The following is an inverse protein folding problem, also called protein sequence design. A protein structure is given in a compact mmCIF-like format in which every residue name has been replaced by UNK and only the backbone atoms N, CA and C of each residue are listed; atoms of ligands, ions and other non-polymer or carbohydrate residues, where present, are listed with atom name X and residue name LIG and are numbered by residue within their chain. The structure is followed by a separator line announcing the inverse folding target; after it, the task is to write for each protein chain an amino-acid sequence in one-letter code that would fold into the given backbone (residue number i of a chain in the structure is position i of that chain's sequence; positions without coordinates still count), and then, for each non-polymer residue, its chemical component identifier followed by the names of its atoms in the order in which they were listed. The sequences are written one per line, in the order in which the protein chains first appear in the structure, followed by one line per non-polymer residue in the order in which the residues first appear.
data_IF_384175254111
#
_entry.id   IF_384175254111
#
_cell.length_a   1.000
_cell.length_b   1.000
_cell.length_c   1.000
_cell.angle_alpha   90.00
_cell.angle_beta   90.00
_cell.angle_gamma   90.00
#
_symmetry.space_group_name_H-M   'P 1'
#
loop_
_entity.id
_entity.type
_entity.pdbx_description
1 polymer ?
#
# COMPACT_ATOMS: atom_id res chain seq x y z
N UNK A 1 -23.20 -10.30 -20.27
CA UNK A 1 -22.42 -9.12 -19.62
C UNK A 1 -21.54 -8.64 -20.60
N UNK A 2 -22.42 -7.28 -20.71
CA UNK A 2 -21.88 -6.18 -21.16
C UNK A 2 -20.94 -5.13 -20.42
N UNK A 3 -19.10 -5.03 -20.76
CA UNK A 3 -18.37 -4.31 -20.00
C UNK A 3 -18.73 -2.96 -20.88
N UNK A 4 -18.86 -2.08 -19.43
CA UNK A 4 -18.90 -0.42 -19.62
C UNK A 4 -17.70 0.19 -20.07
N UNK A 5 -17.61 1.43 -20.81
CA UNK A 5 -16.80 1.84 -21.60
C UNK A 5 -15.71 2.24 -20.13
N UNK A 6 -16.37 2.33 -18.77
CA UNK A 6 -15.45 2.73 -17.68
C UNK A 6 -14.58 1.46 -17.55
N UNK A 7 -15.25 0.29 -17.26
CA UNK A 7 -14.53 -0.84 -17.10
C UNK A 7 -12.94 -1.24 -17.48
N UNK A 8 -12.98 -0.84 -19.17
CA UNK A 8 -11.82 -1.21 -19.97
C UNK A 8 -11.13 0.30 -19.95
N UNK A 9 -11.51 1.13 -19.51
CA UNK A 9 -10.41 2.49 -18.98
C UNK A 9 -9.59 1.79 -17.98
N UNK A 10 -10.26 1.47 -17.05
CA UNK A 10 -9.48 1.16 -15.94
C UNK A 10 -8.27 0.01 -15.90
N UNK A 11 -8.74 -0.59 -16.94
CA UNK A 11 -7.80 -2.18 -17.41
C UNK A 11 -6.56 -1.34 -17.80
N UNK A 12 -6.42 0.28 -18.62
CA UNK A 12 -5.37 0.62 -19.50
C UNK A 12 -4.61 1.52 -18.49
N UNK A 13 -5.28 1.71 -17.61
CA UNK A 13 -4.07 3.01 -16.05
C UNK A 13 -4.62 2.39 -15.47
N UNK A 14 -4.97 0.89 -14.60
CA UNK A 14 -4.35 0.69 -13.34
C UNK A 14 -3.69 -1.33 -13.16
N UNK A 15 -2.95 -0.96 -12.92
CA UNK A 15 -2.22 -2.68 -13.19
C UNK A 15 -2.09 -3.16 -11.89
N UNK A 16 -3.04 -3.43 -11.21
CA UNK A 16 -3.14 -4.10 -9.81
C UNK A 16 -2.37 -5.22 -9.87
N UNK A 17 -1.55 -5.55 -9.36
CA UNK A 17 -1.04 -6.65 -8.73
C UNK A 17 -1.72 -7.20 -7.17
N UNK A 18 -2.31 -8.64 -7.44
CA UNK A 18 -2.81 -9.16 -6.33
C UNK A 18 -1.85 -10.03 -5.03
N UNK A 19 -0.77 -10.69 -5.94
CA UNK A 19 0.38 -11.19 -4.97
C UNK A 19 1.26 -10.12 -4.39
N UNK A 20 1.68 -10.11 -3.14
CA UNK A 20 2.65 -9.29 -2.58
C UNK A 20 3.64 -10.39 -2.09
N UNK A 21 4.63 -10.04 -2.79
CA UNK A 21 6.27 -11.09 -2.95
C UNK A 21 7.21 -10.65 -1.66
N UNK A 22 6.79 -9.36 -1.45
CA UNK A 22 7.88 -9.21 -0.13
C UNK A 22 6.82 -8.07 1.13
N UNK A 23 7.64 -8.42 2.04
CA UNK A 23 6.81 -7.52 3.17
C UNK A 23 8.13 -6.65 3.69
N UNK A 24 7.73 -5.82 4.99
CA UNK A 24 9.10 -5.69 5.91
C UNK A 24 9.65 -6.13 6.37
N UNK A 25 8.89 -7.25 6.59
CA UNK A 25 10.42 -7.85 7.54
C UNK A 25 11.52 -8.67 6.84
N UNK A 26 11.41 -8.79 5.46
CA UNK A 26 12.26 -9.13 4.20
C UNK A 26 13.23 -8.03 4.35
N UNK A 27 13.36 -6.97 4.89
CA UNK A 27 14.48 -5.75 5.21
C UNK A 27 14.80 -6.19 6.82
N UNK A 28 14.06 -6.98 7.55
CA UNK A 28 13.76 -6.51 9.41
C UNK A 28 13.22 -5.47 9.74
N UNK A 29 12.71 -4.96 8.88
CA UNK A 29 11.62 -3.81 9.30
C UNK A 29 10.68 -4.19 10.73
N UNK A 30 10.42 -3.53 11.95
CA UNK A 30 9.62 -3.63 12.09
C UNK A 30 8.20 -3.16 11.76
N UNK A 31 6.45 -3.89 11.55
CA UNK A 31 6.00 -3.23 11.12
C UNK A 31 4.80 -3.36 11.94
N UNK A 32 3.53 -3.40 11.26
CA UNK A 32 1.76 -3.52 11.44
C UNK A 32 1.89 -4.06 10.68
N UNK A 33 1.33 -5.15 10.25
CA UNK A 33 0.03 -5.02 9.01
C UNK A 33 -1.42 -4.48 9.87
N UNK A 34 -2.14 -3.77 9.03
CA UNK A 34 -3.10 -2.89 9.04
C UNK A 34 -3.93 -3.04 7.90
N UNK A 35 -5.50 -2.73 8.44
CA UNK A 35 -6.49 -2.54 7.99
C UNK A 35 -7.14 -1.42 7.94
N UNK A 36 -7.77 -0.38 6.95
CA UNK A 36 -8.14 1.07 7.13
C UNK A 36 -9.80 0.18 6.72
N UNK A 37 -10.72 0.74 7.07
CA UNK A 37 -12.34 1.50 7.12
C UNK A 37 -12.52 2.36 6.13
N UNK A 38 -13.07 2.35 4.70
CA UNK A 38 -13.55 3.58 4.24
C UNK A 38 -15.08 3.73 4.71
N UNK A 39 -15.54 5.06 4.18
CA UNK A 39 -16.91 5.44 4.94
C UNK A 39 -18.03 4.74 3.82
N UNK A 40 -17.78 3.88 2.67
CA UNK A 40 -18.17 3.32 1.87
C UNK A 40 -18.20 1.91 2.27
N UNK A 41 -17.64 1.27 3.59
CA UNK A 41 -17.69 0.06 4.25
C UNK A 41 -16.55 -1.00 3.41
N UNK A 42 -15.44 -0.31 2.79
CA UNK A 42 -14.71 -1.62 2.48
C UNK A 42 -13.10 -1.22 3.29
N UNK A 43 -12.32 -2.14 3.58
CA UNK A 43 -11.14 -2.40 3.97
C UNK A 43 -10.05 -2.82 2.64
N UNK A 44 -9.21 -1.55 3.35
CA UNK A 44 -8.12 -1.30 2.50
C UNK A 44 -6.67 -1.91 3.58
N UNK A 45 -5.82 -3.01 2.73
CA UNK A 45 -4.47 -3.13 3.79
C UNK A 45 -3.53 -2.27 3.43
N UNK A 46 -2.55 -2.63 4.46
CA UNK A 46 -0.95 -1.61 4.62
C UNK A 46 -0.56 -2.00 5.69
N UNK A 47 0.85 -1.67 5.23
CA UNK A 47 1.57 -1.45 7.01
C UNK A 47 1.82 -0.22 7.33
N UNK A 48 2.13 -0.10 8.52
CA UNK A 48 2.37 0.94 9.56
C UNK A 48 3.72 0.47 9.70
N UNK A 49 5.16 1.34 9.85
CA UNK A 49 6.36 1.09 9.97
C UNK A 49 6.93 2.44 10.95
N UNK A 50 6.55 1.89 12.24
CA UNK A 50 7.40 2.93 13.38
C UNK A 50 8.87 3.46 13.75
N UNK A 51 9.09 4.34 13.96
CA UNK A 51 10.47 4.90 14.28
C UNK A 51 10.37 4.82 15.13
N UNK A 52 11.06 5.20 16.11
CA UNK A 52 11.10 5.25 17.57
C UNK A 52 11.63 7.19 17.24
N UNK A 53 11.22 8.20 18.53
CA UNK A 53 11.65 9.61 18.03
C UNK A 53 11.19 10.01 17.03
N UNK A 54 10.14 9.50 16.06
CA UNK A 54 9.58 10.04 14.96
C UNK A 54 8.17 10.97 15.69
N UNK A 55 8.52 12.39 15.00
CA UNK A 55 7.84 13.42 15.05
C UNK A 55 6.44 13.20 14.02
N UNK A 56 6.98 12.67 13.09
CA UNK A 56 5.99 12.71 11.49
C UNK A 56 6.24 11.38 11.35
N UNK A 57 4.77 11.60 10.53
CA UNK A 57 3.95 10.23 9.90
C UNK A 57 3.81 10.20 8.55
N UNK A 58 4.54 9.76 7.59
CA UNK A 58 4.31 9.94 6.43
C UNK A 58 3.24 8.41 5.81
N UNK A 59 2.34 9.18 5.10
CA UNK A 59 1.24 8.32 4.01
C UNK A 59 2.07 8.36 2.67
N UNK A 60 2.29 7.02 2.38
CA UNK A 60 3.01 6.60 1.42
C UNK A 60 1.81 5.89 0.13
N UNK A 61 1.57 6.64 -0.91
CA UNK A 61 0.38 5.98 -1.73
C UNK A 61 1.41 5.57 -3.00
N UNK A 62 1.38 4.17 -3.33
CA UNK A 62 1.84 3.71 -4.85
C UNK A 62 1.50 4.15 -5.59
N UNK A 63 2.27 3.36 -6.95
CA UNK A 63 1.93 4.18 -8.19
C UNK A 63 1.31 3.53 -8.31
N UNK A 64 0.35 3.39 -10.01
CA UNK A 64 -0.79 3.09 -10.89
C UNK A 64 -0.19 1.20 -11.33
N UNK A 65 1.67 0.59 -10.97
CA UNK A 65 1.23 -0.71 -11.19
C UNK A 65 2.12 -1.36 -10.05
N UNK A 66 1.90 -2.34 -9.80
CA UNK A 66 2.65 -3.39 -8.69
C UNK A 66 1.37 -3.14 -7.74
N UNK A 67 1.88 -3.21 -6.39
CA UNK A 67 1.29 -3.09 -5.14
C UNK A 67 2.53 -2.45 -3.99
N UNK A 68 2.29 -2.43 -2.66
CA UNK A 68 2.68 -1.97 -1.71
C UNK A 68 4.20 -2.79 -1.31
N UNK A 69 3.99 -3.93 -1.71
CA UNK A 69 5.84 -5.11 -1.77
C UNK A 69 6.58 -4.93 -2.48
N UNK A 70 6.48 -4.04 -3.23
CA UNK A 70 6.79 -3.49 -4.91
C UNK A 70 7.66 -2.14 -4.00
N UNK A 71 7.27 -1.57 -2.73
CA UNK A 71 8.26 -0.43 -2.12
C UNK A 71 8.69 -0.58 -1.03
N UNK A 72 8.94 -1.80 -0.64
CA UNK A 72 9.69 -1.94 0.84
C UNK A 72 11.06 -1.14 1.09
N UNK A 73 11.79 -1.23 -0.03
CA UNK A 73 13.05 0.02 0.41
C UNK A 73 12.67 1.31 0.15
N UNK A 74 11.38 2.15 0.03
CA UNK A 74 11.46 3.22 0.14
C UNK A 74 10.56 3.36 1.78
N UNK A 75 10.24 2.27 2.48
CA UNK A 75 9.83 2.46 3.97
C UNK A 75 11.16 2.39 4.60
N UNK A 76 12.44 1.55 4.55
CA UNK A 76 13.52 1.68 5.04
C UNK A 76 14.15 3.38 4.87
N UNK A 77 13.87 3.58 3.71
CA UNK A 77 14.74 5.30 3.25
C UNK A 77 13.66 6.26 4.04
N UNK A 78 12.39 6.04 4.07
CA UNK A 78 11.74 6.94 4.55
C UNK A 78 11.72 7.21 6.71
N UNK A 79 12.00 5.69 6.57
CA UNK A 79 12.27 5.46 8.18
C UNK A 79 13.08 5.81 8.72
N UNK A 80 14.37 5.61 7.64
CA UNK A 80 15.76 6.10 8.27
C UNK A 80 16.16 7.49 8.27
N UNK A 81 14.88 8.46 7.23
CA UNK A 81 14.98 9.94 7.23
C UNK A 81 14.32 10.06 8.77
N UNK A 82 14.08 9.22 9.60
CA UNK A 82 13.24 9.76 11.28
C UNK A 82 11.58 9.90 10.57
N UNK A 83 10.87 9.21 10.01
CA UNK A 83 9.69 9.45 9.81
C UNK A 83 8.87 7.99 10.20
N UNK A 84 7.73 8.24 11.16
CA UNK A 84 7.09 6.57 10.92
C UNK A 84 5.99 6.85 9.50
N UNK A 85 6.55 5.93 8.93
CA UNK A 85 5.80 5.49 7.60
C UNK A 85 4.30 4.72 7.29
N UNK A 86 3.52 5.42 6.74
CA UNK A 86 1.99 4.44 6.64
C UNK A 86 2.13 3.87 4.99
N UNK A 87 1.98 3.10 4.66
CA UNK A 87 1.67 2.90 3.05
C UNK A 87 0.60 1.54 3.00
N UNK A 88 -0.05 1.91 2.00
CA UNK A 88 -1.69 1.54 1.57
C UNK A 88 -1.98 0.99 0.18
N UNK A 89 -2.52 -0.22 0.29
CA UNK A 89 -2.86 -0.89 -1.45
C UNK A 89 -4.08 0.52 -1.48
N UNK A 90 -4.38 0.77 -2.84
CA UNK A 90 -5.65 1.30 -3.22
C UNK A 90 -7.02 0.08 -3.52
N UNK A 91 -7.98 0.85 -3.31
CA UNK A 91 -8.84 -0.33 -4.20
C UNK A 91 -8.28 -1.17 -5.35
N UNK A 92 -8.79 -2.46 -5.05
CA UNK A 92 -8.20 -3.62 -6.33
C UNK A 92 -6.93 -3.65 -6.27
N UNK A 93 -6.11 -3.31 -5.29
CA UNK A 93 -4.74 -3.72 -4.91
C UNK A 93 -4.72 -4.69 -4.31
N UNK A 94 -3.28 -5.59 -4.73
CA UNK A 94 -3.06 -6.81 -3.57
C UNK A 94 -4.76 -7.39 -2.76
N UNK A 95 -4.32 -6.81 -1.34
CA UNK A 95 -5.17 -7.01 -0.21
C UNK A 95 -5.99 -6.65 0.01
N UNK A 96 -6.22 -5.15 -0.39
CA UNK A 96 -7.40 -4.16 -0.43
C UNK A 96 -8.37 -4.61 -1.36
N UNK A 97 -9.72 -4.39 -0.77
CA UNK A 97 -11.29 -4.89 -1.43
C UNK A 97 -10.91 -3.22 -2.16
N UNK A 98 -12.50 -3.82 -3.10
CA UNK A 98 -12.92 -3.11 -4.67
C UNK A 98 -12.41 -3.25 -5.77
#
# INVERSE_FOLDING_TARGET
MVATPHMLERMFVYFPDRHVDRDPSALRLPYRDVELATEDGLRLHGWFVPREGARVTLLVLHGNAGNIGHRVEWLEMLCRAGANVLILDYRGYARSEG
#
